data_IF_991310499228
#
_entry.id   IF_991310499228
#
_cell.length_a   1.000
_cell.length_b   1.000
_cell.length_c   1.000
_cell.angle_alpha   90.00
_cell.angle_beta   90.00
_cell.angle_gamma   90.00
#
_symmetry.space_group_name_H-M   'P 1'
#
loop_
_entity.id
_entity.type
_entity.pdbx_description
1 polymer ?
#
# COMPACT_ATOMS: atom_id res chain seq x y z
N UNK A 1 -18.06 -25.50 13.79
CA UNK A 1 -18.11 -24.34 12.92
C UNK A 1 -17.12 -23.97 11.88
N UNK A 2 -17.06 -24.22 11.02
CA UNK A 2 -16.36 -24.46 9.62
C UNK A 2 -16.53 -22.89 9.22
N UNK A 3 -15.14 -22.82 9.62
CA UNK A 3 -14.45 -21.18 9.28
C UNK A 3 -14.85 -21.77 7.59
N UNK A 4 -15.85 -20.76 7.12
CA UNK A 4 -15.98 -20.44 6.17
C UNK A 4 -14.92 -19.72 5.20
N UNK A 5 -14.30 -19.93 4.22
CA UNK A 5 -13.06 -18.94 3.45
C UNK A 5 -13.61 -17.58 2.96
N UNK A 6 -14.03 -16.93 3.55
CA UNK A 6 -14.33 -15.56 2.80
C UNK A 6 -13.05 -15.64 2.18
N UNK A 7 -13.12 -15.82 1.27
CA UNK A 7 -12.17 -15.29 -0.06
C UNK A 7 -12.28 -13.70 -0.49
N UNK A 8 -11.39 -12.81 0.34
CA UNK A 8 -11.11 -11.54 0.05
C UNK A 8 -11.13 -11.19 -0.72
N UNK A 9 -12.35 -10.49 -1.66
CA UNK A 9 -12.26 -10.16 -2.71
C UNK A 9 -11.39 -8.54 -2.79
N UNK A 10 -10.68 -8.06 -3.76
CA UNK A 10 -10.02 -6.90 -4.01
C UNK A 10 -10.68 -5.86 -3.48
N UNK A 11 -11.83 -5.68 -3.39
CA UNK A 11 -12.81 -4.50 -3.01
C UNK A 11 -12.38 -4.57 -1.34
N UNK A 12 -12.77 -5.70 -0.92
CA UNK A 12 -12.61 -6.05 0.60
C UNK A 12 -11.15 -5.74 1.13
N UNK A 13 -10.14 -6.05 -0.08
CA UNK A 13 -8.74 -5.92 0.60
C UNK A 13 -8.47 -4.51 0.72
N UNK A 14 -8.78 -3.39 -1.15
CA UNK A 14 -8.76 -2.43 -0.68
C UNK A 14 -9.33 -1.00 0.41
N UNK A 15 -10.42 -1.72 0.74
CA UNK A 15 -11.20 -1.24 1.71
C UNK A 15 -10.60 -1.38 3.08
N UNK A 16 -9.69 -2.20 3.55
CA UNK A 16 -8.96 -2.52 4.61
C UNK A 16 -7.55 -1.81 4.70
N UNK A 17 -7.08 -1.26 3.38
CA UNK A 17 -6.08 -0.82 3.24
C UNK A 17 -6.74 0.97 3.00
N UNK A 18 -7.65 1.09 2.75
CA UNK A 18 -8.49 2.76 2.80
C UNK A 18 -8.87 2.98 3.88
N UNK A 19 -9.17 1.83 4.96
CA UNK A 19 -9.40 2.17 6.50
C UNK A 19 -7.96 2.75 7.03
N UNK A 20 -6.75 1.37 6.96
CA UNK A 20 -5.40 2.12 7.60
C UNK A 20 -5.03 3.18 7.35
N UNK A 21 -5.16 3.60 5.34
CA UNK A 21 -4.67 5.57 5.84
C UNK A 21 -5.71 6.63 6.50
N UNK A 22 -6.70 6.18 6.63
CA UNK A 22 -7.80 7.36 7.65
C UNK A 22 -7.20 6.87 8.96
N UNK A 23 -6.71 5.98 9.96
CA UNK A 23 -6.36 6.09 11.16
C UNK A 23 -4.94 6.12 11.25
N UNK A 24 -4.01 6.72 10.15
CA UNK A 24 -2.99 7.06 9.99
C UNK A 24 -2.34 5.49 10.97
N UNK A 25 -2.71 4.14 10.96
CA UNK A 25 -1.90 3.53 11.74
C UNK A 25 -0.86 2.71 10.64
N UNK A 26 -0.17 2.56 11.11
CA UNK A 26 0.59 1.97 10.24
C UNK A 26 0.92 0.24 10.92
N UNK A 27 0.84 -0.23 11.77
CA UNK A 27 0.86 -1.08 12.71
C UNK A 27 -0.17 -2.00 12.00
N UNK A 28 -1.48 -0.97 11.80
CA UNK A 28 -2.70 -2.40 10.90
C UNK A 28 -2.43 -2.01 9.77
N UNK A 29 -1.98 -1.45 8.85
CA UNK A 29 -1.59 -1.29 7.38
C UNK A 29 -0.34 -2.70 7.15
N UNK A 30 0.79 -3.06 7.63
CA UNK A 30 1.57 -3.67 8.01
C UNK A 30 0.91 -5.32 8.21
N UNK A 31 0.06 -5.64 8.99
CA UNK A 31 -0.64 -6.35 9.94
C UNK A 31 -1.58 -6.79 8.36
N UNK A 32 -2.51 -6.20 7.99
CA UNK A 32 -3.14 -6.42 6.65
C UNK A 32 -2.44 -6.96 5.71
N UNK A 33 -1.17 -6.28 4.95
CA UNK A 33 -0.01 -6.80 4.45
C UNK A 33 0.15 -7.95 4.86
N UNK A 34 0.53 -8.32 5.77
CA UNK A 34 1.22 -9.81 5.95
C UNK A 34 0.41 -10.79 6.23
N UNK A 35 -1.02 -10.46 6.21
CA UNK A 35 -2.72 -11.63 6.44
C UNK A 35 -2.73 -11.67 4.83
N UNK A 36 -2.72 -11.27 3.94
CA UNK A 36 -3.10 -10.93 2.69
C UNK A 36 -1.84 -11.88 1.71
N UNK A 37 -0.66 -11.81 2.13
CA UNK A 37 0.48 -12.60 1.94
C UNK A 37 0.50 -13.35 2.15
N UNK A 38 0.28 -14.39 3.83
CA UNK A 38 0.04 -15.46 4.01
C UNK A 38 -1.05 -16.36 3.87
N UNK A 39 -2.36 -15.90 3.02
CA UNK A 39 -3.27 -16.29 2.34
C UNK A 39 -3.09 -16.88 1.23
N UNK A 40 -1.71 -16.40 0.58
CA UNK A 40 -1.41 -16.91 -1.02
C UNK A 40 -2.24 -16.21 -1.99
N UNK A 41 -3.27 -15.09 -1.68
CA UNK A 41 -3.57 -13.85 -2.62
C UNK A 41 -2.35 -13.00 -3.02
N UNK A 42 -2.28 -13.65 -4.28
CA UNK A 42 -1.60 -12.96 -5.19
C UNK A 42 -1.99 -11.11 -5.67
N UNK A 43 -1.71 -10.84 -5.03
CA UNK A 43 -2.23 -8.74 -5.17
C UNK A 43 -2.43 -8.62 -6.47
N UNK A 44 -3.57 -8.64 -7.36
CA UNK A 44 -3.78 -8.13 -8.33
C UNK A 44 -3.20 -6.50 -8.50
N UNK A 45 -2.93 -6.16 -10.01
CA UNK A 45 -2.89 -4.37 -10.30
C UNK A 45 -3.58 -3.70 -9.53
N UNK A 46 -4.63 -4.00 -9.25
CA UNK A 46 -5.59 -2.91 -8.50
C UNK A 46 -5.41 -2.74 -6.81
N UNK A 47 -4.98 -4.03 -6.15
CA UNK A 47 -4.61 -4.29 -5.07
C UNK A 47 -3.33 -3.32 -4.22
N UNK A 48 -2.57 -4.32 -5.29
CA UNK A 48 -1.14 -3.54 -5.12
C UNK A 48 -1.06 -1.51 -5.15
N UNK A 49 -1.78 -1.55 -6.41
CA UNK A 49 -1.92 -0.07 -6.30
C UNK A 49 -2.63 0.93 -4.59
N UNK A 50 -3.54 -0.02 -4.57
CA UNK A 50 -4.55 0.83 -3.56
C UNK A 50 -2.91 0.72 -2.46
N UNK A 51 -2.26 -0.78 -1.78
CA UNK A 51 -0.92 -0.54 -1.03
C UNK A 51 -0.22 0.22 -0.98
N UNK A 52 0.18 0.60 -2.43
CA UNK A 52 1.40 1.53 -2.70
C UNK A 52 0.54 2.98 -2.54
N UNK A 53 -0.57 3.73 -2.58
CA UNK A 53 -1.41 4.56 -2.31
C UNK A 53 -1.46 5.01 -0.79
N UNK A 54 -1.45 3.82 0.06
CA UNK A 54 -2.10 3.74 1.27
C UNK A 54 -0.19 4.23 1.85
N UNK A 55 0.43 3.72 1.46
CA UNK A 55 2.31 4.18 1.94
C UNK A 55 2.33 5.66 1.29
N UNK A 56 1.67 5.96 0.60
CA UNK A 56 2.19 7.23 0.31
C UNK A 56 1.56 8.29 0.61
N UNK A 57 0.32 7.90 0.94
CA UNK A 57 -0.24 9.02 1.99
C UNK A 57 0.03 8.77 3.57
N UNK A 58 1.25 7.83 3.74
CA UNK A 58 1.38 7.61 5.48
C UNK A 58 3.08 8.00 5.23
N UNK A 59 3.55 8.41 4.16
CA UNK A 59 4.88 8.99 3.95
C UNK A 59 6.13 7.86 3.76
N UNK A 60 5.87 6.70 3.51
CA UNK A 60 6.37 5.55 3.64
C UNK A 60 6.49 5.05 2.19
N UNK A 61 7.90 6.24 1.52
CA UNK A 61 8.31 5.88 0.13
C UNK A 61 8.79 4.52 -0.29
N UNK A 62 9.86 4.04 1.11
CA UNK A 62 10.64 2.77 0.49
C UNK A 62 9.67 1.64 0.41
N UNK A 63 8.64 1.36 1.25
CA UNK A 63 7.71 0.95 0.92
C UNK A 63 6.87 0.90 -0.31
N UNK A 64 6.36 1.36 -0.99
CA UNK A 64 5.69 1.74 -2.10
C UNK A 64 6.70 1.47 -3.36
N UNK A 65 7.98 1.67 -3.03
CA UNK A 65 8.97 1.28 -4.21
C UNK A 65 9.04 -0.22 -3.86
N UNK A 66 9.22 -0.97 -2.85
CA UNK A 66 9.47 -2.78 -2.44
C UNK A 66 8.13 -2.73 -3.56
N UNK A 67 6.71 -2.69 -3.03
CA UNK A 67 5.94 -3.60 -3.29
C UNK A 67 5.58 -3.10 -5.13
N UNK A 68 5.78 -2.19 -5.61
CA UNK A 68 5.67 -1.50 -7.35
C UNK A 68 7.44 -2.53 -8.01
N UNK A 69 8.04 -2.77 -7.13
CA UNK A 69 9.39 -3.64 -7.21
C UNK A 69 8.85 -5.31 -7.45
N UNK A 70 7.81 -5.50 -6.46
CA UNK A 70 7.40 -6.96 -6.33
C UNK A 70 6.26 -7.33 -7.01
N UNK A 71 5.26 -6.16 -7.68
CA UNK A 71 4.50 -6.24 -8.90
C UNK A 71 4.77 -7.14 -10.58
N UNK A 72 4.17 -7.90 -10.61
CA UNK A 72 4.24 -8.97 -11.98
C UNK A 72 3.94 -8.15 -12.85
N UNK A 73 3.09 -7.49 -12.99
CA UNK A 73 2.24 -6.47 -14.23
C UNK A 73 1.94 -4.92 -13.64
N UNK A 74 2.16 -3.72 -13.94
CA UNK A 74 2.35 -2.57 -13.98
C UNK A 74 1.44 -1.55 -14.72
N UNK A 75 0.27 -0.96 -14.02
CA UNK A 75 0.15 0.41 -15.05
C UNK A 75 0.34 1.91 -15.03
N UNK A 76 -0.12 2.62 -15.33
CA UNK A 76 -0.45 3.83 -15.55
C UNK A 76 -0.61 4.30 -13.97
N UNK A 77 -1.45 3.82 -13.65
CA UNK A 77 -1.66 3.74 -11.84
C UNK A 77 -0.58 4.06 -11.02
N UNK A 78 0.13 2.53 -11.36
CA UNK A 78 1.10 2.08 -10.51
C UNK A 78 2.16 2.78 -10.74
N UNK A 79 2.45 3.48 -11.59
CA UNK A 79 3.95 4.42 -12.29
C UNK A 79 3.17 5.85 -11.61
N UNK A 80 2.61 6.71 -11.80
CA UNK A 80 1.53 7.70 -11.14
C UNK A 80 1.95 7.81 -9.34
N UNK A 81 1.61 6.47 -9.08
CA UNK A 81 1.37 6.66 -7.81
C UNK A 81 2.76 6.66 -6.84
N UNK A 82 3.95 6.11 -7.65
CA UNK A 82 5.32 5.80 -7.79
C UNK A 82 5.92 6.95 -6.98
N UNK A 83 5.87 8.11 -8.79
CA UNK A 83 6.39 9.40 -8.51
C UNK A 83 5.29 10.26 -7.41
N UNK A 84 4.15 9.75 -6.85
CA UNK A 84 3.86 10.82 -6.22
C UNK A 84 4.17 10.44 -4.79
N UNK A 85 4.83 9.72 -4.76
CA UNK A 85 5.64 9.11 -3.20
C UNK A 85 6.93 9.79 -3.36
N UNK A 86 7.33 9.21 -4.88
CA UNK A 86 8.95 10.37 -4.41
C UNK A 86 8.72 11.62 -4.66
N UNK A 87 7.64 12.73 -5.04
CA UNK A 87 7.64 13.58 -5.19
C UNK A 87 7.06 14.09 -3.80
N UNK A 88 6.88 13.75 -3.04
CA UNK A 88 6.17 13.88 -1.61
C UNK A 88 7.35 13.99 -0.53
N UNK A 89 8.41 12.56 -0.98
CA UNK A 89 9.28 12.61 -0.35
C UNK A 89 10.32 13.92 -0.15
N UNK A 90 10.51 14.48 -1.62
CA UNK A 90 11.73 15.17 -2.00
C UNK A 90 10.81 16.81 -1.04
N UNK A 91 9.41 16.72 -1.16
CA UNK A 91 9.01 17.96 -0.50
C UNK A 91 9.29 17.45 1.14
N UNK A 92 9.34 16.39 1.88
CA UNK A 92 9.54 16.35 2.84
C UNK A 92 10.81 16.41 3.50
N UNK A 93 11.65 16.38 2.58
CA UNK A 93 13.28 16.27 2.70
C UNK A 93 13.53 18.00 3.09
N UNK A 94 12.72 18.91 2.86
CA UNK A 94 12.93 20.33 2.74
C UNK A 94 12.69 21.11 4.54
N UNK A 95 12.01 19.69 4.92
CA UNK A 95 11.51 20.26 6.61
C UNK A 95 12.59 19.85 7.78
N UNK A 96 13.66 19.80 7.55
CA UNK A 96 14.55 19.24 8.30
C UNK A 96 16.12 20.20 7.84
N UNK A 97 15.93 21.02 7.33
CA UNK A 97 17.34 21.67 6.92
C UNK A 97 16.70 23.22 7.42
N UNK A 98 16.57 23.69 7.97
CA UNK A 98 15.80 24.98 8.97
C UNK A 98 16.26 25.31 10.08
N UNK A 99 17.59 24.64 10.74
CA UNK A 99 17.95 24.94 11.77
C UNK A 99 19.03 25.82 12.00
#
# INVERSE_FOLDING_TARGET
MRREGVVLDDVAMISVFVLCTRVEDLGMGRQAQGCLVKMGLGFGVKVCNAVMNMYVKCGLVEEVRRVFCEMNERNVVSWSTLLEGVVKWERGGEWKSGV
#
